data_IF_404123807457
#
_entry.id   IF_404123807457
#
_cell.length_a   1.000
_cell.length_b   1.000
_cell.length_c   1.000
_cell.angle_alpha   90.00
_cell.angle_beta   90.00
_cell.angle_gamma   90.00
#
_symmetry.space_group_name_H-M   'P 1'
#
loop_
_entity.id
_entity.type
_entity.pdbx_description
1 polymer ?
#
# COMPACT_ATOMS: atom_id res chain seq x y z
N UNK A 1 49.80 11.54 -8.06
CA UNK A 1 48.83 11.32 -6.88
C UNK A 1 47.10 11.40 -7.10
N UNK A 2 46.81 10.38 -7.65
CA UNK A 2 45.16 9.88 -7.93
C UNK A 2 44.49 10.10 -6.55
N UNK A 3 43.80 11.33 -6.84
CA UNK A 3 42.72 11.69 -5.54
C UNK A 3 41.89 10.46 -5.83
N UNK A 4 41.29 9.32 -4.67
CA UNK A 4 40.20 8.28 -4.78
C UNK A 4 39.49 9.45 -3.98
N UNK A 5 38.62 10.08 -4.86
CA UNK A 5 37.49 10.63 -4.44
C UNK A 5 36.49 9.67 -3.08
N UNK A 6 36.72 10.08 -2.19
CA UNK A 6 35.61 8.99 -1.33
C UNK A 6 34.08 9.25 -2.24
N UNK A 7 33.78 7.72 -2.44
CA UNK A 7 32.45 7.36 -2.25
C UNK A 7 31.61 7.79 -1.26
N UNK A 8 30.94 9.51 -0.82
CA UNK A 8 30.04 10.20 -0.39
C UNK A 8 28.55 9.15 -1.00
N UNK A 9 28.22 8.72 -0.41
CA UNK A 9 26.55 8.03 -0.66
C UNK A 9 25.90 9.03 -1.29
N UNK A 10 26.11 8.72 -2.83
CA UNK A 10 25.33 9.61 -4.09
C UNK A 10 24.16 9.08 -3.11
N UNK A 11 23.04 7.64 -2.99
CA UNK A 11 22.03 7.39 -2.88
C UNK A 11 21.23 8.52 -2.20
N UNK A 12 21.31 9.14 -1.60
CA UNK A 12 20.66 9.92 -0.42
C UNK A 12 20.21 11.12 -1.27
N UNK A 13 20.99 11.85 -2.07
CA UNK A 13 20.68 13.03 -3.21
C UNK A 13 19.54 12.40 -4.45
N UNK A 14 19.74 11.39 -4.68
CA UNK A 14 18.83 11.16 -5.88
C UNK A 14 17.66 10.76 -5.43
N UNK A 15 17.60 10.26 -4.01
CA UNK A 15 15.57 10.15 -3.42
C UNK A 15 15.44 11.14 -3.13
N UNK A 16 16.02 12.25 -2.94
CA UNK A 16 15.61 13.51 -2.41
C UNK A 16 14.91 13.94 -3.72
N UNK A 17 15.73 14.43 -4.47
CA UNK A 17 15.08 14.94 -5.95
C UNK A 17 14.12 14.14 -6.37
N UNK A 18 13.91 12.59 -6.34
CA UNK A 18 13.18 12.06 -7.37
C UNK A 18 11.60 12.81 -5.63
N UNK A 19 11.81 12.58 -5.28
CA UNK A 19 10.50 12.78 -4.20
C UNK A 19 10.02 13.93 -4.40
N UNK A 20 11.07 15.10 -4.20
CA UNK A 20 10.62 16.70 -4.56
C UNK A 20 9.57 16.50 -6.21
N UNK A 21 10.18 15.93 -7.04
CA UNK A 21 9.84 15.75 -8.41
C UNK A 21 8.38 15.28 -8.52
N UNK A 22 8.31 13.88 -7.19
CA UNK A 22 6.85 13.28 -7.15
C UNK A 22 6.01 14.49 -6.48
N UNK A 23 6.25 15.68 -5.85
CA UNK A 23 5.41 16.32 -4.99
C UNK A 23 5.38 17.23 -6.06
N UNK A 24 6.11 18.04 -7.01
CA UNK A 24 5.60 18.77 -8.41
C UNK A 24 4.79 18.21 -8.69
N UNK A 25 4.59 17.21 -9.44
CA UNK A 25 3.40 15.72 -10.22
C UNK A 25 2.01 16.12 -9.60
N UNK A 26 2.33 15.45 -8.17
CA UNK A 26 1.25 15.48 -7.06
C UNK A 26 0.14 16.89 -7.21
N UNK A 27 1.08 18.12 -6.93
CA UNK A 27 0.47 19.24 -7.02
C UNK A 27 -0.41 19.78 -8.28
N UNK A 28 0.36 18.84 -9.59
CA UNK A 28 -0.85 19.08 -10.94
C UNK A 28 -1.94 18.30 -11.01
N UNK A 29 -1.61 16.56 -10.07
CA UNK A 29 -2.91 16.35 -10.47
C UNK A 29 -3.75 16.91 -9.71
N UNK A 30 -3.70 17.58 -8.23
CA UNK A 30 -5.03 18.30 -7.20
C UNK A 30 -5.63 19.02 -8.14
N UNK A 31 -5.20 19.49 -9.45
CA UNK A 31 -5.85 20.99 -9.84
C UNK A 31 -6.78 20.25 -11.11
N UNK A 32 -6.72 18.90 -11.02
CA UNK A 32 -7.79 18.25 -12.01
C UNK A 32 -8.73 17.60 -11.92
N UNK A 33 -10.23 18.44 -12.11
CA UNK A 33 -10.70 17.48 -11.59
C UNK A 33 -11.42 15.99 -12.51
N UNK A 34 -11.16 15.43 -11.46
CA UNK A 34 -12.37 14.01 -11.48
C UNK A 34 -10.59 12.78 -11.85
N UNK A 35 -9.51 13.26 -11.33
CA UNK A 35 -8.77 12.44 -10.49
C UNK A 35 -8.41 11.96 -9.62
N UNK A 36 -8.60 10.70 -8.75
CA UNK A 36 -8.07 9.69 -7.56
C UNK A 36 -6.84 9.48 -7.71
N UNK A 37 -6.03 9.86 -6.51
CA UNK A 37 -4.85 8.83 -6.25
C UNK A 37 -5.16 8.52 -5.34
N UNK A 38 -4.67 7.24 -5.20
CA UNK A 38 -4.83 6.07 -3.85
C UNK A 38 -3.54 5.31 -4.06
N UNK A 39 -2.93 5.23 -2.68
CA UNK A 39 -1.56 4.52 -2.46
C UNK A 39 -1.60 3.84 -1.35
N UNK A 40 -0.67 2.69 -1.25
CA UNK A 40 -0.78 1.89 -0.34
C UNK A 40 0.74 1.23 0.42
N UNK A 41 0.80 1.87 1.78
CA UNK A 41 2.05 1.51 2.56
C UNK A 41 1.68 0.74 3.82
N UNK A 42 2.48 -0.40 3.91
CA UNK A 42 2.35 -1.51 5.40
C UNK A 42 3.09 -0.48 6.23
N UNK A 43 3.90 0.35 6.44
CA UNK A 43 4.68 1.11 7.40
C UNK A 43 4.06 2.91 6.67
N UNK A 44 3.68 3.56 7.68
CA UNK A 44 3.08 4.65 7.67
C UNK A 44 4.15 5.61 8.02
N UNK A 45 4.94 5.65 8.81
CA UNK A 45 6.17 6.10 9.66
C UNK A 45 6.89 6.40 8.30
N UNK A 46 7.29 5.64 7.65
CA UNK A 46 8.14 5.67 6.27
C UNK A 46 8.11 6.47 5.09
N UNK A 47 6.56 7.14 5.48
CA UNK A 47 6.28 7.90 4.40
C UNK A 47 6.52 9.70 4.44
N UNK A 48 6.94 10.10 3.39
CA UNK A 48 7.58 11.58 4.19
C UNK A 48 6.33 12.61 4.32
N UNK A 49 6.54 13.02 5.24
CA UNK A 49 5.17 14.20 6.31
C UNK A 49 4.74 14.85 4.88
N UNK A 50 5.53 15.69 3.83
CA UNK A 50 5.71 16.08 2.35
C UNK A 50 4.11 15.59 1.80
N UNK A 51 4.01 14.65 1.79
CA UNK A 51 3.15 13.42 0.82
C UNK A 51 1.33 13.17 1.57
N UNK A 52 1.65 13.55 2.44
CA UNK A 52 0.57 13.30 4.02
C UNK A 52 -0.03 15.03 3.99
N UNK A 53 0.14 16.00 3.50
CA UNK A 53 -0.80 17.18 3.69
C UNK A 53 -1.51 17.55 2.83
N UNK A 54 -2.44 18.02 3.35
CA UNK A 54 -3.91 18.71 2.31
C UNK A 54 -3.80 18.84 1.11
N UNK A 55 -4.66 18.36 -0.07
CA UNK A 55 -4.62 18.47 -1.27
C UNK A 55 -3.34 17.42 -2.02
N UNK A 56 -2.44 16.76 -1.23
CA UNK A 56 -2.00 15.40 -1.48
C UNK A 56 -3.37 14.11 -0.86
N UNK A 57 -2.17 13.48 -0.42
CA UNK A 57 -2.12 11.71 0.27
C UNK A 57 -3.22 12.29 1.81
N UNK A 58 -3.56 13.55 1.52
CA UNK A 58 -4.58 13.45 3.12
C UNK A 58 -5.52 12.72 3.83
N UNK A 59 -5.75 11.83 2.89
CA UNK A 59 -6.88 10.90 3.74
C UNK A 59 -6.29 9.23 3.82
N UNK A 60 -5.49 8.96 4.89
CA UNK A 60 -5.25 7.72 5.59
C UNK A 60 -6.39 6.71 6.11
N UNK A 61 -6.58 5.60 4.80
CA UNK A 61 -7.52 4.76 5.63
C UNK A 61 -7.15 3.19 6.14
N UNK A 62 -6.92 3.19 7.76
CA UNK A 62 -6.44 1.97 8.44
C UNK A 62 -7.41 0.69 7.89
N UNK A 63 -6.31 -0.46 7.71
CA UNK A 63 -6.98 -1.25 7.23
C UNK A 63 -7.20 -2.22 8.72
N UNK A 64 -8.03 -2.64 8.76
CA UNK A 64 -7.93 -3.59 10.12
C UNK A 64 -7.57 -5.05 9.59
N UNK A 65 -6.88 -5.93 10.59
CA UNK A 65 -7.00 -7.45 10.24
C UNK A 65 -8.51 -7.91 10.64
N UNK A 66 -8.69 -8.65 9.78
CA UNK A 66 -10.21 -9.41 9.40
C UNK A 66 -10.16 -10.29 10.98
N UNK A 67 -11.77 -10.29 11.37
CA UNK A 67 -12.73 -11.07 12.48
C UNK A 67 -12.61 -12.55 11.61
N UNK A 68 -12.45 -13.39 12.71
CA UNK A 68 -13.02 -14.62 12.18
C UNK A 68 -14.02 -15.09 11.45
N UNK A 69 -14.96 -14.49 11.59
CA UNK A 69 -16.08 -14.48 10.72
C UNK A 69 -16.14 -13.39 9.59
N UNK A 70 -15.22 -12.64 9.75
CA UNK A 70 -14.71 -12.22 7.76
C UNK A 70 -14.11 -13.05 7.58
N UNK A 71 -12.78 -13.82 7.93
CA UNK A 71 -12.06 -14.37 7.61
C UNK A 71 -12.84 -15.63 6.84
N UNK A 72 -13.84 -16.14 7.72
CA UNK A 72 -14.68 -17.08 7.15
C UNK A 72 -15.45 -16.50 5.72
N UNK A 73 -15.81 -15.79 5.52
CA UNK A 73 -16.36 -15.15 4.51
C UNK A 73 -15.35 -14.96 3.38
N UNK A 74 -14.09 -14.39 3.35
CA UNK A 74 -13.22 -14.40 2.68
C UNK A 74 -12.87 -15.51 2.18
N UNK A 75 -12.67 -16.64 2.96
CA UNK A 75 -12.20 -17.76 2.43
C UNK A 75 -13.31 -18.40 1.59
N UNK A 76 -14.64 -18.47 2.32
CA UNK A 76 -15.80 -19.06 1.09
C UNK A 76 -15.71 -18.35 -0.01
N UNK A 77 -15.57 -17.00 -0.61
CA UNK A 77 -15.93 -16.44 -1.92
C UNK A 77 -14.42 -16.88 -2.73
N UNK A 78 -13.21 -16.60 -1.57
CA UNK A 78 -12.01 -16.94 -2.44
C UNK A 78 -12.31 -18.33 -3.22
N UNK A 79 -13.02 -19.36 -2.78
CA UNK A 79 -13.07 -20.81 -2.15
C UNK A 79 -14.00 -21.27 -3.87
N UNK A 80 -15.20 -20.48 -3.93
CA UNK A 80 -16.01 -20.53 -5.15
C UNK A 80 -14.92 -19.93 -6.22
N UNK A 81 -14.52 -19.36 -6.54
CA UNK A 81 -13.44 -18.88 -7.10
C UNK A 81 -12.90 -19.88 -7.88
N UNK A 82 -11.87 -20.87 -7.02
CA UNK A 82 -10.57 -21.72 -7.22
C UNK A 82 -11.10 -23.30 -7.11
N UNK A 83 -12.27 -23.09 -6.18
CA UNK A 83 -12.38 -24.95 -5.82
C UNK A 83 -13.69 -25.52 -6.38
N UNK A 84 -14.06 -26.69 -7.18
CA UNK A 84 -15.11 -27.57 -7.11
C UNK A 84 -16.38 -27.09 -6.44
N UNK A 85 -17.41 -26.76 -7.03
CA UNK A 85 -18.76 -26.45 -6.06
C UNK A 85 -18.96 -27.44 -4.91
N UNK A 86 -19.26 -29.11 -5.37
CA UNK A 86 -19.01 -29.82 -4.80
C UNK A 86 -18.42 -30.29 -3.25
N UNK A 87 -16.74 -29.36 -3.39
CA UNK A 87 -15.76 -29.59 -2.37
C UNK A 87 -16.06 -28.40 -1.56
N UNK A 88 -16.86 -27.35 -1.49
CA UNK A 88 -16.86 -26.05 -0.34
C UNK A 88 -17.51 -26.26 0.74
N UNK A 89 -18.63 -27.38 0.19
CA UNK A 89 -19.53 -27.83 1.41
C UNK A 89 -18.72 -29.08 2.39
N UNK A 90 -18.04 -29.56 1.80
CA UNK A 90 -17.15 -30.80 2.77
C UNK A 90 -16.31 -29.76 4.06
N UNK A 91 -15.99 -28.30 3.87
CA UNK A 91 -15.24 -28.05 4.40
C UNK A 91 -15.45 -26.89 5.64
N UNK A 92 -14.97 -27.26 6.91
CA UNK A 92 -15.00 -26.36 7.94
C UNK A 92 -14.13 -25.34 8.35
N UNK A 93 -15.25 -24.43 7.27
CA UNK A 93 -14.78 -23.09 7.43
C UNK A 93 -14.11 -21.93 8.54
N UNK A 94 -15.28 -22.62 10.20
CA UNK A 94 -14.95 -22.31 11.12
C UNK A 94 -13.26 -22.88 11.85
N UNK A 95 -13.47 -23.92 11.57
CA UNK A 95 -11.95 -24.36 12.00
C UNK A 95 -10.55 -23.42 11.18
N UNK A 96 -11.08 -23.54 9.90
CA UNK A 96 -10.02 -23.28 9.28
C UNK A 96 -9.68 -21.82 9.35
N UNK A 97 -11.13 -20.85 9.83
CA UNK A 97 -10.66 -19.12 10.04
C UNK A 97 -10.43 -19.15 11.24
N UNK A 98 -10.33 -20.18 12.50
CA UNK A 98 -9.73 -20.03 13.87
C UNK A 98 -7.86 -19.85 13.56
N UNK A 99 -7.16 -20.21 13.18
CA UNK A 99 -5.83 -19.92 12.75
C UNK A 99 -5.67 -18.26 12.04
#
# INVERSE_FOLDING_TARGET
>A
AGVWGKFLNKKKQDHEAFINQLLVELDGIEKQDGVVLMATTKNLKQIEQALCRPGRMDRIFPLQCPTQGEREKILQIAARETMDLDLIDFVDWKKVAEK
#
